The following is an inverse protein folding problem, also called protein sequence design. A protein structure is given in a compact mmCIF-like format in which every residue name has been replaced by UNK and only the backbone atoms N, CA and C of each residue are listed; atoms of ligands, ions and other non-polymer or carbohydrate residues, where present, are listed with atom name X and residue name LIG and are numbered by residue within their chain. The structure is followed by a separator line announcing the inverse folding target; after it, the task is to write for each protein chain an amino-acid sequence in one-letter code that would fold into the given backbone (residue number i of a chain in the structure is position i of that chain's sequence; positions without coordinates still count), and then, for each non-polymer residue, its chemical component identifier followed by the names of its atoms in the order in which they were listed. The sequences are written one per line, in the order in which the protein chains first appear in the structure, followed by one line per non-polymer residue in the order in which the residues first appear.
data_IF_437012435299
#
_entry.id   IF_437012435299
#
_cell.length_a   1.000
_cell.length_b   1.000
_cell.length_c   1.000
_cell.angle_alpha   90.00
_cell.angle_beta   90.00
_cell.angle_gamma   90.00
#
_symmetry.space_group_name_H-M   'P 1'
#
loop_
_entity.id
_entity.type
_entity.pdbx_description
1 polymer ?
#
# COMPACT_ATOMS: atom_id res chain seq x y z
N UNK A 1 3.89 -4.66 23.07
CA UNK A 1 5.38 -5.65 22.89
C UNK A 1 6.31 -5.47 22.49
N UNK A 2 5.89 -5.71 21.01
CA UNK A 2 7.01 -4.79 19.61
C UNK A 2 7.55 -3.66 20.02
N UNK A 3 6.97 -2.58 20.47
CA UNK A 3 7.64 -0.98 21.18
C UNK A 3 8.85 -1.42 21.95
N UNK A 4 8.47 -2.06 22.94
CA UNK A 4 9.16 -2.72 24.12
C UNK A 4 10.77 -3.50 23.75
N UNK A 5 10.30 -4.24 22.87
CA UNK A 5 11.55 -5.01 21.99
C UNK A 5 12.38 -4.12 21.18
N UNK A 6 11.87 -3.40 20.70
CA UNK A 6 12.76 -1.81 19.72
C UNK A 6 13.04 -1.10 20.37
N UNK A 7 12.82 -0.33 21.85
CA UNK A 7 13.41 0.11 22.51
C UNK A 7 14.63 -0.25 23.24
N UNK A 8 14.64 -1.69 23.69
CA UNK A 8 16.04 -2.30 24.07
C UNK A 8 17.40 -1.90 23.53
N UNK A 9 18.39 -0.91 23.81
CA UNK A 9 19.61 -0.78 23.50
C UNK A 9 20.35 -2.16 22.99
N UNK A 10 20.21 -3.40 23.18
CA UNK A 10 20.48 -4.71 22.92
C UNK A 10 20.12 -4.67 21.47
N UNK A 11 18.38 -4.43 21.13
CA UNK A 11 18.21 -5.28 20.46
C UNK A 11 18.91 -4.82 18.95
N UNK A 12 19.26 -5.81 17.92
CA UNK A 12 20.31 -5.13 17.12
C UNK A 12 18.58 -5.78 15.81
N UNK A 13 17.37 -5.00 16.07
CA UNK A 13 16.54 -5.18 15.61
C UNK A 13 16.52 -3.90 14.02
N UNK A 14 16.69 -4.97 12.41
CA UNK A 14 16.62 -4.16 11.89
C UNK A 14 15.87 -4.52 10.84
N UNK A 15 14.58 -3.53 10.16
CA UNK A 15 14.83 -2.12 10.14
C UNK A 15 14.35 -1.06 11.58
N UNK A 16 14.75 -0.51 11.80
CA UNK A 16 14.65 0.53 13.28
C UNK A 16 12.71 0.51 13.16
N UNK A 17 12.60 0.41 14.41
CA UNK A 17 11.29 0.75 14.72
C UNK A 17 10.53 1.77 14.13
N UNK A 18 11.31 3.21 14.20
CA UNK A 18 11.06 4.45 13.54
C UNK A 18 10.35 4.18 12.15
N UNK A 19 11.10 3.33 11.65
CA UNK A 19 10.78 2.83 10.10
C UNK A 19 9.54 2.04 9.97
N UNK A 20 9.77 0.95 10.50
CA UNK A 20 8.99 0.31 10.41
C UNK A 20 7.62 0.91 10.92
N UNK A 21 7.35 1.70 12.16
CA UNK A 21 5.91 2.26 12.58
C UNK A 21 5.59 3.05 11.35
N UNK A 22 6.27 3.75 10.64
CA UNK A 22 6.18 4.52 9.17
C UNK A 22 5.37 3.86 8.46
N UNK A 23 6.29 2.61 7.85
CA UNK A 23 5.83 1.79 6.64
C UNK A 23 4.48 0.74 7.18
N UNK A 24 4.19 0.47 8.41
CA UNK A 24 3.06 -0.27 8.41
C UNK A 24 1.97 0.23 9.27
N UNK A 25 1.87 1.96 8.82
CA UNK A 25 1.03 2.73 9.55
C UNK A 25 0.29 3.47 8.60
N UNK A 26 -0.53 2.70 7.17
CA UNK A 26 -0.96 3.47 6.18
C UNK A 26 -1.42 4.84 6.43
N UNK A 27 -2.03 5.22 7.97
CA UNK A 27 -2.17 6.99 7.92
C UNK A 27 -1.02 7.97 7.37
N UNK A 28 0.04 7.21 8.34
CA UNK A 28 1.24 8.05 8.85
C UNK A 28 2.13 8.43 6.96
N UNK A 29 2.06 7.44 6.06
CA UNK A 29 2.85 7.07 4.75
C UNK A 29 1.76 7.88 3.92
N UNK A 30 0.41 7.39 3.93
CA UNK A 30 -0.43 8.61 2.74
C UNK A 30 -0.75 9.73 3.42
N UNK A 31 -0.47 10.21 4.73
CA UNK A 31 -0.82 11.64 4.90
C UNK A 31 1.01 12.57 4.24
N UNK A 32 2.13 11.51 4.82
CA UNK A 32 3.41 12.56 4.27
C UNK A 32 3.16 12.53 2.51
N UNK A 33 2.30 11.33 2.26
CA UNK A 33 2.53 11.83 0.40
C UNK A 33 1.73 12.57 0.22
N UNK A 34 0.60 12.78 0.62
CA UNK A 34 -0.59 13.98 0.15
C UNK A 34 0.08 15.13 0.54
N UNK A 35 0.55 15.55 1.42
CA UNK A 35 1.47 16.45 2.16
C UNK A 35 2.67 17.17 1.54
N UNK A 36 3.27 16.31 -0.18
CA UNK A 36 4.11 15.97 -0.70
C UNK A 36 3.99 16.07 -2.08
N UNK A 37 2.59 16.35 -1.93
CA UNK A 37 2.05 16.43 -3.23
C UNK A 37 2.35 15.36 -4.30
N UNK A 38 2.51 14.29 -3.88
CA UNK A 38 2.26 12.46 -4.34
C UNK A 38 0.91 12.22 -4.46
N UNK A 39 0.33 11.99 -5.63
CA UNK A 39 -0.55 11.34 -5.94
C UNK A 39 -1.36 10.15 -4.44
N UNK A 40 -2.32 9.87 -3.95
CA UNK A 40 -2.85 8.71 -3.15
C UNK A 40 -4.15 8.61 -3.55
N UNK A 41 -4.59 7.35 -3.48
CA UNK A 41 -5.84 6.79 -3.38
C UNK A 41 -6.49 7.72 -2.82
N UNK A 42 -7.89 8.11 -3.33
CA UNK A 42 -8.64 9.14 -2.03
C UNK A 42 -8.77 8.49 -0.83
N UNK A 43 -8.83 9.02 -0.02
CA UNK A 43 -8.84 8.39 1.74
C UNK A 43 -9.45 9.30 2.06
N UNK A 44 -10.06 8.54 3.67
CA UNK A 44 -10.61 9.22 4.35
C UNK A 44 -10.25 8.44 5.82
N UNK A 45 -9.33 8.95 6.71
CA UNK A 45 -9.37 8.52 7.80
C UNK A 45 -10.22 8.17 9.04
N UNK A 46 -10.54 7.12 9.90
CA UNK A 46 -11.55 6.93 10.85
C UNK A 46 -11.31 6.20 12.01
N UNK A 47 -11.66 6.45 13.42
CA UNK A 47 -11.39 5.36 14.36
C UNK A 47 -13.22 4.54 13.98
N UNK A 48 -12.59 3.70 14.70
CA UNK A 48 -13.64 2.63 14.83
C UNK A 48 -14.76 2.61 15.51
N UNK A 49 -14.76 3.89 16.53
CA UNK A 49 -16.15 4.35 17.22
C UNK A 49 -16.57 6.02 16.04
N UNK A 50 -16.66 6.00 14.83
CA UNK A 50 -17.54 6.58 13.55
C UNK A 50 -18.83 6.52 13.81
N UNK A 51 -19.26 7.63 13.62
CA UNK A 51 -20.96 7.95 13.76
C UNK A 51 -20.48 7.62 11.99
N UNK A 52 -21.54 6.27 11.67
CA UNK A 52 -21.96 5.88 10.95
C UNK A 52 -22.77 6.88 9.47
N UNK A 53 -23.78 7.83 9.70
CA UNK A 53 -24.33 9.00 9.11
C UNK A 53 -23.08 10.09 8.50
N UNK A 54 -22.24 10.45 9.68
CA UNK A 54 -21.33 11.62 9.58
C UNK A 54 -20.10 10.99 8.17
N UNK A 55 -19.58 9.76 8.56
CA UNK A 55 -19.14 9.13 6.91
C UNK A 55 -19.66 8.57 5.76
N UNK A 56 -21.00 7.99 5.62
CA UNK A 56 -22.04 8.25 4.78
C UNK A 56 -22.00 9.73 3.82
N UNK A 57 -22.40 10.96 4.67
CA UNK A 57 -22.33 12.01 4.55
C UNK A 57 -21.22 12.77 3.49
N UNK A 58 -19.97 12.05 4.21
CA UNK A 58 -18.86 12.52 4.24
C UNK A 58 -18.21 11.41 2.23
N UNK A 59 -18.79 10.27 2.27
CA UNK A 59 -18.63 9.65 1.07
C UNK A 59 -19.47 10.26 -0.05
N UNK A 60 -20.59 10.47 0.06
CA UNK A 60 -21.69 10.89 -1.01
C UNK A 60 -21.38 12.29 -1.27
N UNK A 61 -20.95 13.25 0.03
CA UNK A 61 -19.91 14.63 -0.48
C UNK A 61 -18.83 14.64 -1.43
N UNK A 62 -18.13 13.34 -1.74
CA UNK A 62 -16.78 12.96 -2.51
C UNK A 62 -18.23 11.84 -4.04
N UNK A 63 -19.32 11.51 -3.79
CA UNK A 63 -19.60 10.95 -5.08
C UNK A 63 -19.29 9.78 -5.11
N UNK A 64 -18.36 9.12 -4.41
CA UNK A 64 -17.92 7.61 -4.50
C UNK A 64 -19.16 6.72 -4.15
N UNK A 65 -19.36 6.04 -5.48
CA UNK A 65 -20.37 4.89 -5.61
C UNK A 65 -19.73 3.44 -5.03
N UNK A 66 -18.58 3.43 -5.14
CA UNK A 66 -17.67 2.25 -4.30
C UNK A 66 -16.88 2.23 -3.10
N UNK A 67 -16.32 1.87 -2.44
CA UNK A 67 -15.29 2.02 -1.15
C UNK A 67 -14.77 0.77 -0.34
N UNK A 68 -13.46 1.06 -0.09
CA UNK A 68 -12.85 -0.47 0.61
C UNK A 68 -12.87 0.20 2.43
N UNK A 69 -13.16 -0.51 2.66
CA UNK A 69 -12.54 -0.31 4.55
C UNK A 69 -11.62 -0.74 5.01
N UNK A 70 -10.37 -0.65 5.34
CA UNK A 70 -9.00 -1.26 5.61
C UNK A 70 -8.86 -0.89 6.98
N UNK A 71 -8.71 -1.58 8.19
CA UNK A 71 -7.57 -1.49 9.25
C UNK A 71 -5.96 -0.51 8.84
N UNK A 72 -5.69 0.04 9.39
CA UNK A 72 -4.67 1.44 9.30
C UNK A 72 -3.19 0.19 9.44
N UNK A 73 -3.16 -0.64 10.57
CA UNK A 73 -1.94 -2.00 10.23
C UNK A 73 -2.34 -3.47 9.93
N UNK A 74 -3.53 -3.24 9.16
CA UNK A 74 -3.90 -4.90 8.42
C UNK A 74 -2.84 -4.70 7.13
N UNK A 75 -2.63 -6.36 7.20
CA UNK A 75 -2.11 -6.62 5.84
C UNK A 75 -2.57 -7.93 5.28
N UNK A 76 -2.14 -8.37 4.15
CA UNK A 76 -3.26 -9.62 3.21
C UNK A 76 -4.36 -9.66 3.08
N UNK A 77 -4.62 -7.92 2.95
CA UNK A 77 -6.50 -8.15 3.39
C UNK A 77 -6.92 -8.09 4.47
N UNK A 78 -6.89 -8.52 5.24
CA UNK A 78 -7.26 -9.23 6.80
C UNK A 78 -7.76 -8.19 7.34
N UNK A 79 -8.72 -8.22 7.27
CA UNK A 79 -10.51 -6.69 8.16
C UNK A 79 -10.45 -5.91 7.21
N UNK A 80 -9.95 -6.30 5.74
CA UNK A 80 -10.50 -5.34 4.42
C UNK A 80 -12.42 -5.85 4.12
N UNK A 81 -13.16 -4.93 3.86
CA UNK A 81 -14.50 -4.62 3.52
C UNK A 81 -14.56 -3.87 2.87
N UNK A 82 -15.50 -4.50 1.44
CA UNK A 82 -16.13 -3.79 0.62
C UNK A 82 -17.52 -3.51 0.37
N UNK A 83 -17.73 -2.13 0.01
CA UNK A 83 -19.12 -1.56 0.18
C UNK A 83 -19.22 -0.71 -1.16
N UNK A 84 -20.98 -0.79 -1.65
CA UNK A 84 -21.41 0.47 -1.96
C UNK A 84 -22.08 1.40 -1.23
N UNK A 85 -21.80 2.72 -1.93
CA UNK A 85 -22.64 3.65 -1.24
C UNK A 85 -24.04 3.43 -1.44
N UNK A 86 -24.51 3.14 -2.41
CA UNK A 86 -25.90 2.56 -2.59
C UNK A 86 -26.75 1.63 -1.19
N UNK A 87 -26.07 0.14 -1.32
CA UNK A 87 -25.90 -0.59 -0.17
C UNK A 87 -26.19 -0.23 1.13
N UNK A 88 -25.01 0.90 1.76
CA UNK A 88 -24.90 1.30 2.91
C UNK A 88 -26.14 2.14 3.44
N UNK A 89 -26.33 2.84 2.08
CA UNK A 89 -27.56 3.89 2.20
C UNK A 89 -28.83 3.17 2.25
N UNK A 90 -28.85 2.28 2.30
CA UNK A 90 -30.70 1.52 2.11
C UNK A 90 -30.15 0.22 3.44
N UNK A 91 -29.14 0.32 3.73
CA UNK A 91 -28.48 -0.88 5.26
C UNK A 91 -27.84 -0.18 5.61
N UNK A 92 -27.51 0.13 6.28
CA UNK A 92 -26.33 1.22 7.28
C UNK A 92 -25.64 0.21 7.90
N UNK A 93 -26.37 -0.43 9.03
CA UNK A 93 -25.99 -1.94 9.75
C UNK A 93 -24.89 -2.54 9.50
N UNK A 94 -24.92 -2.94 8.21
CA UNK A 94 -23.59 -3.79 7.30
C UNK A 94 -22.43 -3.16 7.85
N UNK A 95 -22.30 -1.71 7.72
CA UNK A 95 -21.03 -0.80 7.80
C UNK A 95 -20.38 -0.51 9.17
N UNK A 96 -21.95 -0.58 10.22
CA UNK A 96 -21.94 -0.25 11.87
C UNK A 96 -21.30 -1.99 12.20
N UNK A 97 -21.86 -3.01 11.50
CA UNK A 97 -21.40 -4.63 12.19
C UNK A 97 -20.07 -4.99 11.87
N UNK A 98 -19.23 -4.41 10.45
CA UNK A 98 -18.42 -4.53 10.31
C UNK A 98 -17.17 -3.30 11.20
N UNK A 99 -17.90 -2.61 11.71
CA UNK A 99 -16.78 -1.34 12.47
C UNK A 99 -16.92 -2.15 13.81
N UNK A 100 -18.19 -2.89 14.54
CA UNK A 100 -18.26 -3.17 15.89
C UNK A 100 -17.33 -4.31 15.55
N UNK A 101 -17.12 -5.21 14.68
CA UNK A 101 -16.43 -6.78 14.48
C UNK A 101 -14.78 -6.20 14.81
N UNK A 102 -14.59 -5.25 13.37
CA UNK A 102 -13.45 -5.10 13.56
C UNK A 102 -12.57 -4.12 14.70
N UNK A 103 -13.15 -3.48 14.80
CA UNK A 103 -12.58 -2.26 16.15
C UNK A 103 -12.47 -3.00 17.41
N UNK A 104 -12.45 -4.58 17.57
CA UNK A 104 -12.28 -5.06 18.98
C UNK A 104 -10.82 -5.68 18.27
N UNK A 105 -10.31 -5.01 17.34
CA UNK A 105 -8.68 -5.91 16.80
C UNK A 105 -7.85 -4.18 16.38
N UNK A 106 -8.63 -3.55 15.92
CA UNK A 106 -7.88 -2.03 15.28
C UNK A 106 -8.57 -1.11 15.93
N UNK A 107 -7.53 -0.08 16.23
CA UNK A 107 -8.60 1.63 16.55
C UNK A 107 -8.97 2.14 15.53
N UNK A 108 -8.08 2.09 14.40
CA UNK A 108 -7.96 3.01 13.17
C UNK A 108 -8.42 2.59 11.90
N UNK A 109 -9.27 3.42 11.08
CA UNK A 109 -9.03 2.14 9.72
C UNK A 109 -9.28 3.44 8.69
N UNK A 110 -8.90 3.18 7.25
CA UNK A 110 -9.30 3.69 5.95
C UNK A 110 -10.64 3.54 5.48
N UNK A 111 -10.68 4.21 5.03
CA UNK A 111 -12.16 4.22 4.06
C UNK A 111 -11.52 5.10 2.57
N UNK A 112 -11.48 3.70 1.43
CA UNK A 112 -11.00 4.31 -0.07
C UNK A 112 -11.91 4.22 -0.90
N UNK A 113 -11.54 5.06 -2.12
CA UNK A 113 -12.42 5.27 -3.32
C UNK A 113 -11.82 4.06 -3.71
N UNK A 114 -12.78 2.92 -4.02
CA UNK A 114 -12.95 2.05 -4.98
C UNK A 114 -12.90 2.13 -6.23
N UNK A 115 -11.87 2.29 -7.38
CA UNK A 115 -11.87 3.15 -8.65
C UNK A 115 -11.95 1.95 -9.29
N UNK A 116 -13.24 2.60 -10.40
CA UNK A 116 -13.23 1.78 -11.79
C UNK A 116 -12.18 0.99 -12.25
N UNK A 117 -10.67 1.88 -12.39
CA UNK A 117 -9.21 1.26 -12.80
C UNK A 117 -8.67 0.58 -12.08
N UNK A 118 -9.45 -0.20 -10.78
CA UNK A 118 -8.89 -0.82 -9.64
C UNK A 118 -9.57 -2.13 -10.45
N UNK A 119 -10.61 -2.34 -11.04
CA UNK A 119 -11.09 -3.45 -11.52
C UNK A 119 -10.61 -3.83 -12.90
N UNK A 120 -10.50 -2.33 -13.78
CA UNK A 120 -9.95 -2.57 -15.04
C UNK A 120 -9.05 -2.78 -15.68
N UNK A 121 -7.90 -2.19 -14.85
CA UNK A 121 -6.74 -2.31 -14.96
C UNK A 121 -5.62 -2.88 -14.08
N UNK A 122 -6.20 -3.39 -13.27
CA UNK A 122 -5.62 -4.31 -11.91
C UNK A 122 -5.14 -3.09 -10.84
N UNK A 123 -3.74 -3.79 -10.23
CA UNK A 123 -3.04 -2.88 -9.37
C UNK A 123 -1.98 -3.17 -10.14
N UNK A 124 -0.60 -1.90 -10.37
CA UNK A 124 0.83 -2.15 -10.30
C UNK A 124 1.36 -2.22 -9.19
N UNK A 125 2.28 -3.00 -9.13
CA UNK A 125 3.17 -3.24 -8.12
C UNK A 125 4.84 -3.35 -8.56
N UNK A 126 5.79 -1.86 -8.23
CA UNK A 126 6.68 -1.65 -8.73
C UNK A 126 7.23 -2.25 -7.70
N UNK A 127 8.47 -2.77 -8.03
CA UNK A 127 9.91 -3.27 -7.25
C UNK A 127 10.62 -2.25 -7.06
N UNK A 128 11.82 -1.49 -6.13
CA UNK A 128 12.80 -0.83 -5.74
C UNK A 128 13.98 -1.71 -4.78
N UNK A 129 14.54 -2.26 -5.54
CA UNK A 129 16.01 -2.69 -4.14
C UNK A 129 16.93 -1.69 -4.60
N UNK A 130 17.35 -1.37 -3.32
CA UNK A 130 18.54 -0.50 -2.88
C UNK A 130 18.28 0.89 -3.41
N UNK A 131 16.93 1.38 -3.35
CA UNK A 131 16.58 2.65 -3.83
C UNK A 131 16.03 3.08 -5.89
N UNK A 132 16.67 1.35 -6.40
CA UNK A 132 16.69 1.61 -7.55
C UNK A 132 15.51 0.87 -8.07
N UNK A 133 14.65 1.72 -9.66
CA UNK A 133 13.59 0.63 -9.96
C UNK A 133 14.43 -0.60 -10.73
N UNK A 134 13.39 -1.80 -10.58
CA UNK A 134 13.73 -3.11 -10.62
C UNK A 134 13.10 -3.56 -12.13
N UNK A 135 11.67 -3.83 -11.50
CA UNK A 135 10.52 -4.42 -11.97
C UNK A 135 9.19 -3.67 -11.71
N UNK A 136 8.33 -4.05 -12.86
CA UNK A 136 6.86 -3.83 -11.89
C UNK A 136 6.13 -5.17 -12.53
N UNK A 137 5.23 -5.18 -11.82
CA UNK A 137 3.80 -6.59 -12.32
C UNK A 137 2.44 -5.71 -11.86
N UNK A 138 1.64 -6.33 -12.93
CA UNK A 138 0.29 -6.05 -12.39
C UNK A 138 -0.46 -7.15 -12.15
N UNK A 139 -1.74 -6.80 -10.80
CA UNK A 139 -1.90 -8.12 -10.22
C UNK A 139 -3.35 -7.43 -10.79
N UNK A 140 -4.71 -8.54 -10.81
CA UNK A 140 -6.02 -8.01 -10.93
C UNK A 140 -6.45 -9.28 -10.62
N UNK A 141 -7.53 -8.72 -9.67
CA UNK A 141 -8.30 -9.79 -8.96
C UNK A 141 -9.40 -8.90 -8.31
N UNK A 142 -10.61 -8.57 -8.18
CA UNK A 142 -11.74 -8.32 -7.78
C UNK A 142 -12.86 -9.83 -7.67
N UNK A 143 -12.85 -10.36 -6.21
CA UNK A 143 -13.38 -11.28 -5.88
C UNK A 143 -14.86 -10.90 -5.98
N UNK A 144 -15.83 -11.93 -6.70
CA UNK A 144 -17.12 -11.21 -6.72
C UNK A 144 -18.02 -11.33 -5.77
N UNK A 145 -17.63 -11.60 -4.95
CA UNK A 145 -18.23 -11.79 -3.32
C UNK A 145 -17.92 -11.10 -2.36
N UNK A 146 -17.02 -10.10 -2.50
CA UNK A 146 -15.88 -9.10 -1.41
C UNK A 146 -14.93 -10.03 -0.64
N UNK A 147 -15.04 -11.39 -0.64
CA UNK A 147 -14.00 -12.13 0.20
C UNK A 147 -12.47 -12.07 -0.54
N UNK A 148 -11.61 -11.65 0.07
CA UNK A 148 -10.25 -11.29 -0.50
C UNK A 148 -9.57 -12.41 -0.84
N UNK A 149 -9.27 -12.81 -2.04
CA UNK A 149 -9.16 -13.84 -2.78
C UNK A 149 -7.30 -13.05 -3.48
N UNK A 150 -6.41 -14.47 -3.13
CA UNK A 150 -5.04 -13.83 -3.95
C UNK A 150 -5.48 -13.54 -5.53
N UNK A 151 -4.73 -12.65 -5.89
CA UNK A 151 -5.19 -12.41 -7.46
C UNK A 151 -4.50 -13.31 -8.58
N UNK A 152 -6.03 -13.67 -9.14
CA UNK A 152 -5.39 -14.66 -9.83
C UNK A 152 -4.89 -14.87 -11.02
N UNK A 153 -4.49 -13.34 -11.17
CA UNK A 153 -3.78 -12.40 -12.69
C UNK A 153 -2.71 -12.20 -12.15
N UNK A 154 -1.67 -12.74 -12.02
CA UNK A 154 -0.02 -11.87 -11.94
C UNK A 154 0.47 -11.75 -12.96
N UNK A 155 0.80 -10.66 -13.85
CA UNK A 155 1.63 -10.60 -14.95
C UNK A 155 2.99 -9.32 -14.92
N UNK A 156 3.91 -9.66 -15.99
CA UNK A 156 4.85 -8.70 -16.01
C UNK A 156 4.11 -7.32 -16.48
N UNK A 157 4.37 -6.22 -16.01
CA UNK A 157 3.74 -4.94 -16.43
C UNK A 157 4.94 -4.68 -17.16
N UNK A 158 4.74 -4.75 -18.67
CA UNK A 158 5.44 -3.77 -20.13
C UNK A 158 5.38 -2.99 -20.77
N UNK A 159 3.90 -2.81 -20.61
CA UNK A 159 3.40 -1.05 -20.99
C UNK A 159 4.44 0.04 -20.73
N UNK A 160 4.86 0.50 -21.64
CA UNK A 160 5.73 1.50 -21.41
C UNK A 160 5.14 2.91 -20.89
N UNK A 161 3.73 3.00 -21.26
CA UNK A 161 3.18 3.78 -20.94
C UNK A 161 2.36 4.11 -19.56
N UNK A 162 2.30 2.83 -18.76
CA UNK A 162 1.96 3.04 -17.49
C UNK A 162 3.31 2.96 -17.17
N UNK A 163 4.34 2.31 -17.17
CA UNK A 163 5.51 2.12 -16.39
C UNK A 163 6.35 4.07 -16.56
N UNK A 164 5.83 4.62 -17.65
CA UNK A 164 6.71 6.17 -17.35
C UNK A 164 5.71 6.98 -16.73
N UNK A 165 4.39 6.88 -16.08
CA UNK A 165 4.05 7.24 -14.93
C UNK A 165 4.08 6.80 -14.15
N UNK A 166 4.08 5.40 -13.38
CA UNK A 166 4.28 5.07 -12.42
C UNK A 166 5.47 5.12 -11.92
N UNK A 167 6.75 5.04 -12.53
CA UNK A 167 7.98 5.11 -12.18
C UNK A 167 8.37 6.50 -11.31
N UNK A 168 8.39 7.60 -12.04
CA UNK A 168 8.48 9.19 -11.44
C UNK A 168 7.53 8.98 -10.14
N UNK A 169 6.47 8.86 -10.39
CA UNK A 169 5.83 8.54 -8.52
C UNK A 169 6.15 7.66 -7.38
N UNK A 170 7.08 6.64 -8.24
CA UNK A 170 7.46 5.61 -7.15
C UNK A 170 9.03 6.43 -6.86
N UNK A 171 9.47 6.74 -7.60
CA UNK A 171 10.89 7.89 -7.32
C UNK A 171 10.60 8.86 -6.37
N UNK A 172 9.34 9.66 -6.07
CA UNK A 172 8.85 10.67 -5.49
C UNK A 172 8.72 9.79 -3.77
N UNK A 173 7.99 8.65 -4.27
CA UNK A 173 7.35 8.16 -3.12
C UNK A 173 8.92 7.68 -2.03
N UNK A 174 9.99 7.30 -2.74
CA UNK A 174 11.32 6.65 -2.11
C UNK A 174 11.68 7.48 -1.69
N UNK A 175 11.69 9.18 -2.35
CA UNK A 175 12.45 10.26 -1.59
C UNK A 175 12.05 10.58 -0.09
N UNK A 176 10.53 10.17 -0.09
CA UNK A 176 9.53 10.39 1.24
C UNK A 176 9.71 9.42 2.16
N UNK A 177 9.99 8.21 2.25
CA UNK A 177 10.22 7.43 2.51
C UNK A 177 11.38 6.95 3.56
N UNK A 178 10.99 7.31 5.26
CA UNK A 178 12.89 7.77 6.20
C UNK A 178 13.92 7.01 5.34
N UNK A 179 14.97 7.41 5.75
CA UNK A 179 16.17 6.52 5.49
C UNK A 179 15.91 5.88 6.63
N UNK A 180 17.09 4.51 6.46
CA UNK A 180 17.23 3.63 7.56
C UNK A 180 18.07 4.14 7.67
N UNK A 181 18.37 4.29 9.53
CA UNK A 181 19.71 4.69 10.49
C UNK A 181 20.66 3.70 11.01
N UNK A 182 21.62 3.31 11.05
CA UNK A 182 22.42 2.29 11.44
C UNK A 182 23.63 2.64 11.79
N UNK A 183 24.36 2.83 12.77
CA UNK A 183 25.55 3.36 13.47
C UNK A 183 25.58 4.78 12.85
N UNK A 184 24.73 5.57 12.52
CA UNK A 184 24.90 6.91 12.02
C UNK A 184 25.16 7.18 10.78
N UNK A 185 25.30 5.82 9.78
CA UNK A 185 24.89 6.29 8.70
C UNK A 185 23.76 5.96 7.89
N UNK A 186 23.33 6.59 6.83
CA UNK A 186 21.47 6.31 6.61
C UNK A 186 21.81 6.11 4.79
N UNK A 187 20.49 4.72 4.92
CA UNK A 187 20.52 4.06 3.80
C UNK A 187 19.09 3.65 3.22
N UNK A 188 19.35 3.52 2.14
CA UNK A 188 17.94 2.71 1.62
C UNK A 188 17.62 1.57 2.36
N UNK A 189 16.09 1.74 2.34
CA UNK A 189 15.49 0.01 2.42
C UNK A 189 16.06 -0.99 1.35
N UNK A 190 16.24 -2.19 2.12
CA UNK A 190 17.13 -3.12 1.09
C UNK A 190 15.93 -3.16 -0.50
N UNK A 191 14.57 -3.49 -0.20
CA UNK A 191 13.53 -3.59 -0.92
C UNK A 191 12.54 -2.95 -0.68
N UNK A 192 11.99 -1.71 -1.08
CA UNK A 192 9.98 -1.71 -1.44
C UNK A 192 9.48 -1.72 -2.52
N UNK A 193 8.35 -2.11 -1.91
CA UNK A 193 7.22 -2.30 -3.35
C UNK A 193 6.34 -1.04 -3.03
N UNK A 194 6.11 -0.64 -4.36
CA UNK A 194 4.81 0.69 -4.19
C UNK A 194 3.68 -0.10 -4.98
N UNK A 195 2.58 0.12 -4.31
CA UNK A 195 1.58 -0.42 -5.11
C UNK A 195 0.81 0.58 -5.58
N UNK A 196 0.73 0.55 -7.09
CA UNK A 196 0.06 1.95 -7.32
C UNK A 196 -1.75 1.81 -8.69
N UNK A 197 -2.62 2.19 -8.05
CA UNK A 197 -3.78 2.40 -8.79
C UNK A 197 -4.04 3.39 -9.87
N UNK A 198 -4.86 2.87 -11.30
CA UNK A 198 -5.06 3.48 -12.00
C UNK A 198 -6.86 4.63 -11.68
N UNK A 199 -6.78 5.53 -11.83
CA UNK A 199 -7.80 6.18 -11.16
C UNK A 199 -8.39 6.78 -12.64
N UNK A 200 -9.14 5.92 -13.47
CA UNK A 200 -9.74 6.31 -14.92
C UNK A 200 -10.93 6.22 -14.28
N UNK A 201 -11.63 7.25 -13.36
CA UNK A 201 -12.99 7.50 -13.34
C UNK A 201 -13.18 8.93 -14.67
N UNK A 202 -13.19 8.37 -15.74
CA UNK A 202 -14.64 9.92 -16.29
C UNK A 202 -13.46 10.95 -17.04
N UNK A 203 -12.54 10.58 -16.92
CA UNK A 203 -10.93 11.06 -17.79
C UNK A 203 -10.85 10.35 -19.21
N UNK A 204 -10.61 11.32 -20.05
CA UNK A 204 -10.21 10.74 -21.98
C UNK A 204 -8.89 10.01 -21.20
N UNK A 205 -9.24 9.31 -22.38
CA UNK A 205 -7.55 7.68 -22.32
C UNK A 205 -6.39 8.51 -22.46
N UNK A 206 -6.59 9.75 -22.26
CA UNK A 206 -4.65 10.62 -22.64
C UNK A 206 -4.52 10.94 -21.33
N UNK A 207 -4.91 10.79 -20.07
CA UNK A 207 -4.36 10.84 -19.09
C UNK A 207 -4.71 9.46 -17.95
N UNK A 208 -4.08 8.91 -18.32
CA UNK A 208 -3.91 7.64 -17.15
C UNK A 208 -3.20 8.06 -15.78
N UNK A 209 -4.17 8.42 -14.86
CA UNK A 209 -3.71 9.18 -13.74
C UNK A 209 -3.39 7.42 -12.78
N UNK A 210 -1.97 7.23 -12.00
CA UNK A 210 -2.35 6.59 -10.99
C UNK A 210 -1.67 6.88 -9.89
N UNK A 211 -2.28 6.57 -8.89
CA UNK A 211 -2.33 6.69 -7.57
C UNK A 211 -1.74 5.57 -6.04
N UNK A 212 -0.87 6.71 -5.58
CA UNK A 212 -0.10 5.52 -4.76
C UNK A 212 -1.55 4.87 -3.65
N UNK A 213 -1.61 3.62 -3.65
CA UNK A 213 -2.58 3.03 -2.70
C UNK A 213 -2.28 2.27 -1.58
N UNK A 214 -0.28 1.45 -1.62
CA UNK A 214 -0.05 1.30 -1.03
C UNK A 214 1.43 0.97 -0.87
N UNK A 215 2.25 1.06 0.28
CA UNK A 215 3.87 0.53 0.68
C UNK A 215 3.85 -0.65 1.12
N UNK A 216 5.00 -1.34 0.80
CA UNK A 216 5.62 -2.47 1.23
C UNK A 216 7.36 -2.88 1.77
N UNK A 217 7.49 -3.27 2.58
CA UNK A 217 8.94 -3.45 2.63
C UNK A 217 8.99 -4.77 3.82
N UNK A 218 10.23 -5.31 3.23
CA UNK A 218 10.72 -6.61 4.49
C UNK A 218 10.07 -8.02 3.59
N UNK A 219 9.20 -8.80 4.53
CA UNK A 219 8.93 -9.80 3.65
C UNK A 219 7.66 -9.85 3.22
N UNK A 220 7.05 -8.94 3.25
CA UNK A 220 5.40 -8.66 2.86
C UNK A 220 6.00 -7.55 0.79
N UNK A 221 6.85 -7.27 1.02
CA UNK A 221 7.03 -6.66 -0.57
C UNK A 221 7.96 -8.01 -1.24
N UNK A 222 8.17 -9.24 -0.38
CA UNK A 222 8.59 -9.94 -0.73
C UNK A 222 8.12 -10.97 -2.07
N UNK A 223 6.93 -10.72 -1.28
CA UNK A 223 5.26 -11.50 -2.42
C UNK A 223 5.58 -11.00 -3.67
N UNK A 224 5.44 -12.28 -4.59
CA UNK A 224 5.66 -11.99 -5.93
C UNK A 224 6.75 -11.75 -6.69
N UNK A 225 8.07 -12.21 -6.16
CA UNK A 225 9.68 -12.04 -6.33
C UNK A 225 9.60 -13.27 -7.38
N UNK A 226 9.09 -14.22 -7.11
CA UNK A 226 8.83 -15.62 -7.83
C UNK A 226 7.53 -15.99 -8.66
N UNK A 227 7.22 -15.09 -10.00
CA UNK A 227 6.87 -14.95 -11.09
C UNK A 227 6.70 -15.84 -12.18
N UNK A 228 6.19 -16.61 -12.84
CA UNK A 228 6.19 -17.58 -14.30
C UNK A 228 6.79 -16.01 -15.39
N UNK A 229 7.74 -16.25 -15.98
CA UNK A 229 7.61 -15.14 -16.93
C UNK A 229 8.53 -14.05 -16.58
N UNK A 230 8.86 -13.89 -15.05
CA UNK A 230 9.56 -12.81 -14.89
C UNK A 230 11.24 -13.00 -15.06
N UNK A 231 11.84 -13.34 -16.38
CA UNK A 231 12.98 -13.61 -16.25
C UNK A 231 14.19 -12.54 -15.66
N UNK A 232 13.89 -12.56 -14.23
CA UNK A 232 15.16 -11.28 -13.95
C UNK A 232 15.55 -11.86 -12.57
N UNK A 233 16.72 -12.06 -12.20
CA UNK A 233 17.25 -12.79 -11.03
C UNK A 233 16.99 -12.04 -9.43
N UNK A 234 16.55 -11.85 -9.66
CA UNK A 234 15.55 -10.90 -8.13
C UNK A 234 16.06 -11.14 -7.23
N UNK A 235 16.23 -12.71 -7.25
CA UNK A 235 16.82 -13.31 -5.83
C UNK A 235 18.42 -13.22 -6.17
N UNK A 236 19.21 -13.15 -6.83
CA UNK A 236 20.69 -12.90 -6.71
C UNK A 236 20.89 -11.37 -6.43
N UNK A 237 19.76 -10.55 -6.89
CA UNK A 237 20.19 -8.86 -6.75
C UNK A 237 19.83 -8.55 -5.09
N UNK A 238 18.18 -9.55 -4.53
CA UNK A 238 18.09 -8.99 -3.41
C UNK A 238 18.99 -9.15 -2.43
N UNK A 239 19.87 -10.92 -2.58
CA UNK A 239 21.31 -11.31 -1.83
C UNK A 239 22.28 -10.51 -2.05
N UNK A 240 22.55 -9.95 -3.23
CA UNK A 240 23.83 -8.70 -3.17
C UNK A 240 23.40 -7.77 -2.69
N UNK A 241 22.46 -6.83 -2.61
CA UNK A 241 21.64 -5.84 -1.80
C UNK A 241 21.68 -5.93 -0.79
N UNK A 242 21.28 -7.45 0.35
CA UNK A 242 21.35 -7.42 1.30
C UNK A 242 23.30 -7.58 1.99
N UNK A 243 23.75 -8.36 1.09
CA UNK A 243 25.17 -8.61 1.72
C UNK A 243 26.04 -7.14 1.93
N UNK A 244 25.88 -6.31 0.63
CA UNK A 244 26.33 -5.17 0.59
C UNK A 244 25.83 -3.77 1.70
N UNK A 245 24.68 -4.12 2.24
CA UNK A 245 24.03 -3.27 3.32
C UNK A 245 24.68 -3.81 4.84
N UNK A 246 24.65 -5.17 4.68
CA UNK A 246 25.39 -5.56 5.80
C UNK A 246 26.75 -5.26 6.00
N UNK A 247 27.40 -5.16 4.90
CA UNK A 247 28.93 -4.98 5.02
C UNK A 247 28.58 -3.24 5.15
N UNK A 248 27.77 -2.46 4.31
CA UNK A 248 27.67 -1.38 4.82
C UNK A 248 27.54 -0.80 6.89
N UNK A 249 26.60 -1.31 6.99
CA UNK A 249 26.31 -1.60 8.37
C UNK A 249 27.64 -2.03 9.50
N UNK A 250 27.95 -2.84 9.33
CA UNK A 250 29.29 -3.45 9.91
C UNK A 250 30.73 -2.52 10.15
N UNK A 251 30.78 -1.67 8.95
CA UNK A 251 31.88 -0.98 9.22
C UNK A 251 31.82 0.54 9.92
#
# INVERSE_FOLDING_TARGET
LLKKIYSDPQSKIFPPYKHQDFIWNKKKYLTKFKNSGIPINPTIFVKGSVTIPRLLAQISSYKWEQFIVKPIGGCEGHGCGFFTTRDIIQEPTKLMDYFIEHAKYYEEFLVQRLTIGFKKYGEVKSFWIDGSYRYAIVTKDVPPDGEYIYPSIIKPMTDKKILGVCKPIGEKVLQKIPKLVFNGKKTDPVMTRIDLVCCLDNQPKSSMAYYVNEIEEGGLAGSYTNIEGITYPIVDILADAYVRKAVELLK
#
